data_IF_636507752218
#
_entry.id   IF_636507752218
#
_cell.length_a   1.000
_cell.length_b   1.000
_cell.length_c   1.000
_cell.angle_alpha   90.00
_cell.angle_beta   90.00
_cell.angle_gamma   90.00
#
_symmetry.space_group_name_H-M   'P 1'
#
loop_
_entity.id
_entity.type
_entity.pdbx_description
1 polymer ?
#
# COMPACT_ATOMS: atom_id res chain seq x y z
N UNK A 1 -89.61 29.40 -16.37
CA UNK A 1 -88.46 29.75 -15.80
C UNK A 1 -87.66 29.11 -14.93
N UNK A 2 -86.97 28.37 -15.59
CA UNK A 2 -86.62 27.60 -14.55
C UNK A 2 -84.78 27.94 -14.15
N UNK A 3 -84.38 27.85 -12.94
CA UNK A 3 -83.53 27.93 -12.66
C UNK A 3 -82.43 27.07 -12.46
N UNK A 4 -81.43 26.63 -13.48
CA UNK A 4 -80.16 25.46 -12.83
C UNK A 4 -79.42 26.05 -12.02
N UNK A 5 -78.72 25.42 -11.06
CA UNK A 5 -78.17 25.70 -9.72
C UNK A 5 -76.62 24.60 -10.26
N UNK A 6 -75.60 25.48 -10.47
CA UNK A 6 -74.33 24.65 -10.59
C UNK A 6 -73.77 24.36 -9.76
N UNK A 7 -73.54 22.65 -9.05
CA UNK A 7 -72.80 22.59 -7.73
C UNK A 7 -71.33 22.37 -8.53
N UNK A 8 -70.33 23.87 -7.93
CA UNK A 8 -69.10 23.49 -8.49
C UNK A 8 -67.71 22.57 -7.45
N UNK A 9 -68.29 21.19 -7.87
CA UNK A 9 -66.92 20.21 -7.26
C UNK A 9 -65.53 21.27 -7.06
N UNK A 10 -65.23 20.93 -5.77
CA UNK A 10 -63.73 21.07 -5.71
C UNK A 10 -63.22 20.25 -5.89
N UNK A 11 -62.30 19.51 -6.25
CA UNK A 11 -61.11 18.43 -6.15
C UNK A 11 -60.48 18.51 -4.80
N UNK A 12 -60.08 17.78 -3.64
CA UNK A 12 -59.35 17.83 -2.36
C UNK A 12 -58.15 17.41 -2.89
N UNK A 13 -57.42 18.09 -3.29
CA UNK A 13 -56.10 17.44 -3.38
C UNK A 13 -55.03 17.16 -2.46
N UNK A 14 -55.16 15.99 -1.89
CA UNK A 14 -54.60 15.02 -0.71
C UNK A 14 -52.85 15.05 -1.02
N UNK A 15 -52.11 16.15 -0.43
CA UNK A 15 -51.06 15.74 -0.26
C UNK A 15 -50.49 14.55 0.36
N UNK A 16 -50.20 13.78 -0.20
CA UNK A 16 -49.15 12.71 0.74
C UNK A 16 -48.12 13.11 0.87
N UNK A 17 -48.31 13.89 2.33
CA UNK A 17 -46.97 13.64 3.01
C UNK A 17 -45.82 12.57 2.76
N UNK A 18 -44.78 12.75 2.38
CA UNK A 18 -43.31 11.24 2.48
C UNK A 18 -43.25 11.01 3.92
N UNK A 19 -44.02 9.96 4.39
CA UNK A 19 -43.73 9.45 5.45
C UNK A 19 -42.22 9.17 5.72
N UNK A 20 -41.57 10.28 6.58
CA UNK A 20 -40.12 9.83 7.40
C UNK A 20 -40.19 8.71 7.99
N UNK A 21 -39.30 7.79 7.35
CA UNK A 21 -39.13 6.76 8.22
C UNK A 21 -38.87 7.45 9.62
N UNK A 22 -39.09 6.80 10.59
CA UNK A 22 -38.64 7.01 11.81
C UNK A 22 -36.59 6.53 11.95
N UNK A 23 -36.45 7.56 12.00
CA UNK A 23 -34.43 7.21 12.12
C UNK A 23 -34.17 6.63 13.41
N UNK A 24 -33.95 5.36 13.61
CA UNK A 24 -33.37 4.96 14.61
C UNK A 24 -32.59 5.50 15.08
N UNK A 25 -32.03 6.35 16.76
CA UNK A 25 -31.31 7.34 16.78
C UNK A 25 -29.84 6.55 17.78
N UNK A 26 -30.11 5.10 17.44
CA UNK A 26 -29.06 3.81 17.85
C UNK A 26 -28.08 3.68 16.77
N UNK A 27 -29.06 3.61 15.72
CA UNK A 27 -28.38 3.50 14.12
C UNK A 27 -27.75 4.63 13.94
N UNK A 28 -28.29 5.86 13.89
CA UNK A 28 -27.48 7.12 13.23
C UNK A 28 -26.37 7.70 14.00
N UNK A 29 -26.61 6.86 15.16
CA UNK A 29 -25.44 7.27 16.29
C UNK A 29 -23.94 5.84 15.93
N UNK A 30 -24.44 4.82 15.53
CA UNK A 30 -23.59 3.70 14.98
C UNK A 30 -22.44 4.63 13.24
N UNK A 31 -23.28 4.71 12.52
CA UNK A 31 -23.06 5.22 11.20
C UNK A 31 -22.33 6.42 11.68
N UNK A 32 -22.31 7.30 12.41
CA UNK A 32 -21.55 8.85 12.67
C UNK A 32 -20.44 8.52 13.46
N UNK A 33 -20.81 7.28 14.12
CA UNK A 33 -19.30 6.52 14.99
C UNK A 33 -18.50 5.69 13.59
N UNK A 34 -19.11 5.39 12.98
CA UNK A 34 -18.53 4.24 11.88
C UNK A 34 -17.37 5.94 11.09
N UNK A 35 -18.38 6.70 10.85
CA UNK A 35 -17.45 8.10 9.81
C UNK A 35 -16.55 8.48 10.75
N UNK A 36 -16.36 8.89 11.26
CA UNK A 36 -15.12 8.97 12.33
C UNK A 36 -14.25 8.23 12.67
N UNK A 37 -14.54 7.20 13.04
CA UNK A 37 -13.58 5.97 12.76
C UNK A 37 -12.46 5.95 11.82
N UNK A 38 -13.31 5.94 10.47
CA UNK A 38 -12.68 5.98 9.06
C UNK A 38 -11.92 7.37 8.99
N UNK A 39 -12.29 8.20 9.42
CA UNK A 39 -12.15 9.60 9.52
C UNK A 39 -10.23 9.65 10.20
N UNK A 40 -10.72 8.96 11.78
CA UNK A 40 -9.43 9.04 12.64
C UNK A 40 -8.47 7.95 12.38
N UNK A 41 -8.80 7.08 11.17
CA UNK A 41 -8.00 5.70 10.79
C UNK A 41 -8.07 5.48 8.85
N UNK A 42 -7.89 6.71 8.19
CA UNK A 42 -8.60 6.28 7.27
C UNK A 42 -7.60 5.29 6.76
N UNK A 43 -7.91 4.55 5.50
CA UNK A 43 -7.36 3.17 4.76
C UNK A 43 -6.37 3.57 4.13
N UNK A 44 -5.11 2.71 4.62
CA UNK A 44 -3.85 2.97 3.90
C UNK A 44 -3.80 3.63 2.34
N UNK A 45 -3.65 3.84 1.74
CA UNK A 45 -3.10 4.39 0.16
C UNK A 45 -2.30 3.82 -0.26
N UNK A 46 -2.61 2.99 -1.40
CA UNK A 46 -1.90 2.09 -2.01
C UNK A 46 -0.85 2.38 -3.09
N UNK A 47 0.62 1.92 -2.99
CA UNK A 47 1.32 2.72 -3.68
C UNK A 47 2.11 1.72 -4.67
N UNK A 48 2.44 2.03 -5.80
CA UNK A 48 3.11 1.27 -7.00
C UNK A 48 5.15 1.58 -7.22
N UNK A 49 5.62 0.49 -6.20
CA UNK A 49 6.91 0.88 -6.60
C UNK A 49 7.10 0.52 -8.12
N UNK A 50 8.25 1.36 -8.62
CA UNK A 50 8.53 1.22 -9.82
C UNK A 50 9.93 0.74 -9.64
N UNK A 51 10.58 -0.11 -11.40
CA UNK A 51 11.53 -0.71 -11.23
C UNK A 51 12.62 0.35 -11.13
N UNK A 52 13.92 0.36 -10.18
CA UNK A 52 14.90 0.15 -10.59
C UNK A 52 15.95 0.06 -11.51
N UNK A 53 16.38 1.01 -12.38
CA UNK A 53 16.77 0.66 -13.84
C UNK A 53 18.54 0.51 -13.46
N UNK A 54 19.27 0.48 -14.30
CA UNK A 54 20.79 0.38 -14.42
C UNK A 54 21.16 2.01 -14.46
N UNK A 55 20.35 2.70 -15.04
CA UNK A 55 20.35 4.35 -15.06
C UNK A 55 20.20 4.87 -13.60
N UNK A 56 18.81 4.43 -12.86
CA UNK A 56 18.82 5.16 -11.55
C UNK A 56 20.08 4.77 -10.78
N UNK A 57 20.47 3.28 -11.09
CA UNK A 57 22.13 2.82 -9.74
C UNK A 57 22.95 3.98 -10.33
N UNK A 58 23.29 4.12 -11.70
CA UNK A 58 24.57 5.07 -12.16
C UNK A 58 24.31 6.76 -11.09
N UNK A 59 22.47 7.28 -11.69
CA UNK A 59 22.65 8.42 -11.51
C UNK A 59 22.79 8.82 -10.09
N UNK A 60 21.95 7.77 -8.93
CA UNK A 60 22.08 7.93 -7.54
C UNK A 60 23.25 7.31 -6.63
N UNK A 61 24.01 6.72 -7.44
CA UNK A 61 24.98 5.93 -6.61
C UNK A 61 24.91 4.32 -6.05
N UNK A 62 23.80 4.04 -6.74
CA UNK A 62 23.31 2.83 -5.77
C UNK A 62 24.36 1.28 -5.94
N UNK A 63 25.67 1.37 -6.08
CA UNK A 63 26.35 0.52 -6.53
C UNK A 63 26.86 -0.42 -5.11
N UNK A 64 26.93 -1.85 -5.29
CA UNK A 64 27.29 -2.11 -3.96
C UNK A 64 26.38 -3.60 -3.64
N UNK A 65 27.24 -4.59 -3.04
CA UNK A 65 26.97 -5.72 -2.96
C UNK A 65 25.87 -5.50 -1.40
N UNK A 66 24.63 -6.52 -1.93
CA UNK A 66 22.99 -6.60 -1.41
C UNK A 66 21.97 -7.50 -1.74
N UNK A 67 21.31 -7.24 -1.49
CA UNK A 67 20.10 -8.01 -1.79
C UNK A 67 19.02 -7.06 -2.92
N UNK A 68 18.39 -7.62 -3.69
CA UNK A 68 17.52 -7.38 -4.68
C UNK A 68 16.13 -7.42 -4.86
N UNK A 69 15.44 -7.29 -4.87
CA UNK A 69 13.78 -8.06 -4.84
C UNK A 69 13.05 -7.66 -5.99
N UNK A 70 12.19 -8.72 -6.78
CA UNK A 70 11.48 -8.27 -8.02
C UNK A 70 10.24 -9.22 -7.82
N UNK A 71 9.22 -8.96 -7.65
CA UNK A 71 7.61 -9.19 -8.39
C UNK A 71 7.87 -10.33 -8.72
N UNK A 72 6.87 -11.20 -8.23
CA UNK A 72 6.99 -12.71 -9.13
C UNK A 72 6.29 -12.51 -10.72
N UNK A 73 6.52 -13.28 -11.60
CA UNK A 73 6.36 -12.85 -13.16
C UNK A 73 7.32 -11.70 -13.51
N UNK A 74 7.72 -11.10 -12.79
CA UNK A 74 9.25 -9.70 -13.32
C UNK A 74 10.48 -10.16 -12.69
N UNK A 75 11.36 -9.62 -13.90
CA UNK A 75 12.82 -9.23 -13.39
C UNK A 75 13.31 -8.00 -13.30
N UNK A 76 11.79 -6.91 -12.88
CA UNK A 76 12.42 -6.31 -12.38
C UNK A 76 12.41 -6.10 -10.96
N UNK A 77 13.92 -5.69 -10.69
CA UNK A 77 13.96 -5.36 -9.20
C UNK A 77 13.04 -3.70 -8.91
N UNK A 78 12.72 -3.65 -7.93
CA UNK A 78 12.31 -2.87 -7.01
C UNK A 78 12.19 -2.04 -5.47
N UNK A 79 12.89 -2.97 -5.29
CA UNK A 79 13.55 -2.31 -3.91
C UNK A 79 14.80 -3.26 -3.58
N UNK A 80 16.42 -2.34 -3.46
CA UNK A 80 17.48 -2.58 -3.14
C UNK A 80 17.76 -2.79 -1.39
N UNK A 81 18.52 -3.61 -0.92
CA UNK A 81 18.55 -3.85 0.35
C UNK A 81 20.29 -3.73 0.24
N UNK A 82 20.86 -2.45 0.95
CA UNK A 82 22.16 -2.68 1.07
C UNK A 82 22.94 -2.79 2.42
N UNK A 83 23.74 -2.87 3.04
CA UNK A 83 24.34 -2.49 4.70
C UNK A 83 24.06 -1.91 5.45
N UNK A 84 24.52 -0.57 4.28
CA UNK A 84 23.81 0.93 4.74
C UNK A 84 22.20 1.67 4.30
N UNK A 85 21.89 1.15 3.65
CA UNK A 85 21.09 1.61 2.93
C UNK A 85 20.10 0.92 2.03
N UNK A 86 18.67 1.39 2.41
CA UNK A 86 17.81 0.37 1.63
C UNK A 86 16.86 1.70 0.24
N UNK A 87 16.79 1.19 -1.05
CA UNK A 87 15.97 1.74 -1.87
C UNK A 87 14.68 1.46 -2.55
N UNK A 88 14.07 2.47 -2.63
CA UNK A 88 12.70 2.06 -3.10
C UNK A 88 12.65 3.19 -4.78
N UNK A 89 11.98 3.04 -5.42
CA UNK A 89 11.61 3.93 -6.28
C UNK A 89 10.11 4.61 -6.69
N UNK A 90 9.59 5.91 -6.13
CA UNK A 90 8.66 5.99 -6.41
C UNK A 90 7.73 7.53 -6.80
N UNK A 91 7.43 7.33 -7.42
CA UNK A 91 6.63 8.36 -8.63
C UNK A 91 8.25 9.34 -9.48
N UNK A 92 9.08 7.72 -10.00
CA UNK A 92 9.89 8.59 -10.48
C UNK A 92 11.04 8.52 -9.37
N UNK A 93 11.23 8.78 -8.29
CA UNK A 93 12.52 9.02 -7.58
C UNK A 93 12.99 8.17 -6.72
N UNK A 94 14.29 8.10 -6.30
CA UNK A 94 14.50 6.95 -5.80
C UNK A 94 14.44 7.37 -4.01
N UNK A 95 13.90 6.82 -3.40
CA UNK A 95 13.80 6.81 -2.04
C UNK A 95 14.41 6.58 -0.79
N UNK A 96 15.43 6.73 -0.64
CA UNK A 96 16.35 6.12 0.56
C UNK A 96 16.04 6.14 1.70
N UNK A 97 16.07 4.68 2.28
CA UNK A 97 15.84 4.22 3.79
C UNK A 97 17.00 3.26 4.65
N UNK A 98 16.59 3.52 5.81
CA UNK A 98 18.23 3.30 6.45
C UNK A 98 17.93 1.76 7.24
N UNK A 99 18.78 1.47 7.50
CA UNK A 99 18.42 -0.22 7.89
C UNK A 99 18.28 -0.08 9.09
N UNK A 100 17.45 -1.05 9.75
CA UNK A 100 17.38 -1.75 11.44
C UNK A 100 18.67 -2.61 11.33
N UNK A 101 19.51 -2.23 11.83
CA UNK A 101 20.75 -3.27 12.38
C UNK A 101 20.77 -3.53 13.32
N UNK A 102 19.55 -3.49 14.59
CA UNK A 102 19.02 -4.53 15.53
C UNK A 102 18.23 -5.89 15.09
N UNK A 103 17.86 -5.32 13.95
CA UNK A 103 16.97 -6.49 13.35
C UNK A 103 17.12 -8.06 12.74
N UNK A 104 16.85 -8.65 12.15
CA UNK A 104 16.99 -10.01 11.43
C UNK A 104 17.98 -9.62 10.22
N UNK A 105 18.75 -10.31 9.89
CA UNK A 105 19.96 -10.06 8.45
C UNK A 105 19.58 -10.51 7.45
N UNK A 106 19.98 -10.15 6.17
CA UNK A 106 20.32 -10.78 5.15
C UNK A 106 21.26 -11.40 4.69
N UNK A 107 21.96 -12.06 3.34
CA UNK A 107 22.95 -12.22 2.94
C UNK A 107 23.92 -10.91 2.75
N UNK A 108 25.08 -10.65 2.56
CA UNK A 108 25.70 -9.28 2.39
C UNK A 108 25.96 -8.72 3.45
N UNK A 109 25.83 -9.32 4.43
CA UNK A 109 25.35 -7.83 5.83
C UNK A 109 24.13 -6.83 5.77
N UNK A 110 23.01 -7.05 4.67
CA UNK A 110 21.96 -6.72 4.53
C UNK A 110 20.88 -7.00 5.60
N UNK A 111 19.73 -6.33 5.70
CA UNK A 111 19.00 -6.36 6.89
C UNK A 111 17.88 -6.63 6.07
N UNK A 112 16.50 -7.46 6.68
CA UNK A 112 15.50 -7.47 6.32
C UNK A 112 14.33 -6.04 6.16
N UNK A 113 14.42 -5.03 7.43
CA UNK A 113 13.84 -3.81 7.88
C UNK A 113 14.72 -2.70 7.45
N UNK A 114 14.31 -2.00 6.87
CA UNK A 114 14.65 -0.69 6.46
C UNK A 114 13.16 0.54 6.52
N UNK A 115 13.38 1.63 7.30
CA UNK A 115 12.88 2.58 6.80
C UNK A 115 13.49 4.36 6.98
N UNK A 116 11.84 4.66 6.73
CA UNK A 116 12.56 6.00 5.76
C UNK A 116 11.84 7.20 6.46
N UNK A 117 11.78 8.44 6.17
CA UNK A 117 10.45 9.52 6.25
C UNK A 117 8.84 9.19 6.12
N UNK A 118 9.07 8.81 5.22
CA UNK A 118 7.50 8.64 4.86
C UNK A 118 7.09 6.78 4.77
N UNK A 119 8.57 5.91 4.27
CA UNK A 119 7.96 4.51 4.12
C UNK A 119 9.18 3.50 4.75
N UNK A 120 8.42 2.36 5.35
CA UNK A 120 9.06 1.26 5.70
C UNK A 120 8.92 0.36 5.02
N UNK A 121 10.02 -0.49 4.65
CA UNK A 121 9.77 -1.86 4.02
C UNK A 121 10.58 -3.01 4.72
N UNK A 122 10.13 -4.23 4.40
CA UNK A 122 10.60 -5.21 4.79
C UNK A 122 10.77 -6.81 3.81
N UNK A 123 12.07 -7.13 3.47
CA UNK A 123 12.54 -8.30 2.42
C UNK A 123 12.40 -9.49 3.92
N UNK A 124 11.74 -10.50 3.40
CA UNK A 124 11.52 -12.28 3.86
C UNK A 124 12.38 -13.23 2.61
N UNK A 125 12.99 -13.60 2.62
CA UNK A 125 13.17 -14.92 1.89
C UNK A 125 12.83 -16.00 2.53
N UNK A 126 11.63 -16.95 1.77
CA UNK A 126 11.20 -18.17 2.57
C UNK A 126 12.63 -19.31 2.07
N UNK A 127 12.60 -20.39 2.99
CA UNK A 127 13.53 -21.66 2.88
C UNK A 127 14.86 -21.17 3.19
N UNK A 128 15.44 -21.83 3.65
CA UNK A 128 17.19 -21.98 3.96
C UNK A 128 18.34 -22.13 2.62
N UNK A 129 17.87 -22.93 2.04
CA UNK A 129 18.55 -23.11 1.09
C UNK A 129 18.46 -21.82 -0.51
N UNK A 130 19.47 -21.49 -0.99
CA UNK A 130 19.31 -20.43 -2.29
C UNK A 130 19.65 -21.26 -2.98
N UNK A 131 18.93 -20.78 -4.69
CA UNK A 131 19.31 -21.42 -5.96
C UNK A 131 20.90 -20.64 -6.35
N UNK A 132 22.18 -21.03 -6.77
CA UNK A 132 23.16 -20.50 -7.06
C UNK A 132 22.62 -20.08 -8.59
N UNK A 133 22.93 -18.79 -8.96
CA UNK A 133 22.47 -18.20 -10.41
C UNK A 133 23.21 -17.94 -10.88
N UNK A 134 24.92 -18.10 -10.49
CA UNK A 134 26.06 -17.83 -11.21
C UNK A 134 26.66 -16.13 -10.72
N UNK A 135 27.99 -15.84 -11.04
CA UNK A 135 28.05 -14.78 -10.41
C UNK A 135 28.44 -14.32 -9.55
N UNK A 136 28.44 -15.40 -8.53
CA UNK A 136 28.51 -14.58 -6.98
C UNK A 136 27.03 -14.54 -6.61
N UNK A 137 25.61 -14.74 -7.65
CA UNK A 137 24.26 -14.43 -6.85
C UNK A 137 23.76 -15.38 -6.28
N UNK A 138 22.89 -15.57 -5.12
CA UNK A 138 22.52 -16.49 -4.68
C UNK A 138 20.97 -15.67 -4.93
N UNK A 139 19.90 -16.57 -5.08
CA UNK A 139 18.13 -16.41 -4.97
C UNK A 139 17.53 -16.80 -4.23
N UNK A 140 16.15 -16.88 -3.36
CA UNK A 140 15.81 -17.11 -2.86
C UNK A 140 14.26 -16.84 -3.48
N UNK A 141 13.00 -17.67 -3.04
CA UNK A 141 11.79 -16.95 -2.84
C UNK A 141 11.57 -16.00 -2.07
N UNK A 142 11.06 -15.08 -1.61
CA UNK A 142 11.08 -14.06 -0.73
C UNK A 142 9.70 -13.29 -0.91
N UNK A 143 9.68 -12.17 0.16
CA UNK A 143 7.94 -11.21 -0.12
C UNK A 143 9.20 -9.79 0.18
N UNK A 144 7.85 -9.24 -0.47
CA UNK A 144 8.60 -7.50 0.15
C UNK A 144 7.19 -7.20 0.60
N UNK A 145 7.18 -6.52 1.67
CA UNK A 145 5.86 -5.54 2.46
C UNK A 145 6.30 -4.44 2.68
N UNK A 146 5.81 -2.92 2.21
CA UNK A 146 6.13 -1.50 2.40
C UNK A 146 5.06 -0.99 2.96
N UNK A 147 5.58 -0.44 4.09
CA UNK A 147 4.17 0.82 5.25
C UNK A 147 4.85 1.65 5.09
N UNK A 148 3.59 2.60 5.28
CA UNK A 148 3.32 3.88 5.76
C UNK A 148 3.63 4.35 6.97
N UNK A 149 4.07 5.69 7.31
CA UNK A 149 4.44 5.99 8.76
C UNK A 149 3.08 5.72 9.18
N UNK A 150 2.30 5.16 8.96
CA UNK A 150 1.22 4.74 10.13
C UNK A 150 1.51 3.16 10.49
N UNK A 151 2.31 2.59 9.94
CA UNK A 151 2.27 1.56 9.86
C UNK A 151 1.81 0.46 9.36
N UNK A 152 1.24 1.02 8.08
CA UNK A 152 -0.42 0.29 7.46
C UNK A 152 0.28 0.07 5.95
N UNK A 153 0.12 -1.33 5.98
CA UNK A 153 0.55 -2.24 4.35
C UNK A 153 -0.12 -0.75 3.52
N UNK A 154 0.81 -0.69 2.40
CA UNK A 154 0.67 0.18 1.45
C UNK A 154 0.87 -1.10 -0.21
N UNK A 155 2.05 -2.06 0.34
CA UNK A 155 2.45 -2.79 -1.06
C UNK A 155 2.78 -4.04 -0.43
N UNK A 156 2.34 -4.79 -1.20
CA UNK A 156 2.70 -6.22 -0.65
C UNK A 156 3.10 -7.19 -1.78
N UNK A 157 3.96 -8.06 -1.94
CA UNK A 157 3.92 -8.80 -2.83
C UNK A 157 4.81 -10.06 -2.85
N UNK A 158 4.46 -11.35 -3.52
CA UNK A 158 5.59 -12.46 -3.06
C UNK A 158 6.35 -12.20 -4.74
N UNK A 159 7.61 -12.69 -4.59
CA UNK A 159 8.69 -12.79 -5.67
C UNK A 159 10.17 -13.06 -5.71
N UNK A 160 10.83 -12.89 -5.99
CA UNK A 160 12.62 -13.20 -5.87
C UNK A 160 13.50 -12.15 -5.05
N UNK A 161 14.44 -12.75 -4.13
CA UNK A 161 15.38 -11.86 -3.52
C UNK A 161 16.39 -12.39 -4.23
N UNK A 162 16.98 -12.14 -4.59
CA UNK A 162 18.23 -11.91 -5.20
C UNK A 162 19.39 -11.45 -4.54
N UNK A 163 20.47 -11.83 -3.74
CA UNK A 163 21.45 -11.17 -3.37
C UNK A 163 22.66 -11.83 -3.98
N UNK A 164 23.69 -10.23 -4.74
CA UNK A 164 24.84 -10.51 -5.16
C UNK A 164 25.59 -8.72 -4.70
N UNK A 165 26.89 -9.52 -5.72
CA UNK A 165 28.17 -7.94 -5.30
C UNK A 165 28.30 -7.90 -7.45
#
# INVERSE_FOLDING_TARGET
MKATLNLLAIPALMLAGCGGEERDPAADAADVAEVRAMHDNPPAVPIEPQRISYSDIERNDLFGAGCGFAPANSLSVIALAQPERGFLKLDGKIVTLSPDKGGASLPLDSWQHYAGSDYAFTLMRTGEDGEDTGMENTSWPGSLSITDVKGKTVYEAEGTLQCGS
#
